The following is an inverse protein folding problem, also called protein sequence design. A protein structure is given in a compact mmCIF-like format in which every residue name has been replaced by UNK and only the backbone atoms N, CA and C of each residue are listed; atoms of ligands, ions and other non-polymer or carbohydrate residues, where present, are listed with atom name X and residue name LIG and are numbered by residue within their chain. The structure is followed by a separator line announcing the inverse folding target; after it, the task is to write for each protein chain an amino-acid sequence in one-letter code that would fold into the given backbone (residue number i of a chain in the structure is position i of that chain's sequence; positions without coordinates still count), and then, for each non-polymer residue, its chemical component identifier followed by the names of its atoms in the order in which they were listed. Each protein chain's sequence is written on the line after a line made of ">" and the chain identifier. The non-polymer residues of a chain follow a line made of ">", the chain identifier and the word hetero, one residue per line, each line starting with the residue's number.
data_IF_282460421601
#
_entry.id   IF_282460421601
#
_cell.length_a   1.000
_cell.length_b   1.000
_cell.length_c   1.000
_cell.angle_alpha   90.00
_cell.angle_beta   90.00
_cell.angle_gamma   90.00
#
_symmetry.space_group_name_H-M   'P 1'
#
loop_
_entity.id
_entity.type
_entity.pdbx_description
1 polymer ?
#
# COMPACT_ATOMS: atom_id res chain seq x y z
N UNK A 1 -19.54 -30.26 -1.05
CA UNK A 1 -19.27 -29.46 -2.32
C UNK A 1 -17.88 -28.29 -1.80
N UNK A 2 -16.60 -29.36 -2.53
CA UNK A 2 -15.52 -28.42 -2.11
C UNK A 2 -14.57 -28.66 -3.53
N UNK A 3 -14.58 -29.94 -4.31
CA UNK A 3 -14.20 -29.75 -5.63
C UNK A 3 -13.78 -28.67 -6.65
N UNK A 4 -14.97 -27.59 -6.18
CA UNK A 4 -14.94 -27.02 -7.14
C UNK A 4 -14.16 -25.50 -6.70
N UNK A 5 -13.77 -25.22 -5.47
CA UNK A 5 -12.89 -24.16 -5.51
C UNK A 5 -11.74 -24.73 -4.99
N UNK A 6 -11.24 -25.57 -4.58
CA UNK A 6 -9.54 -26.36 -4.47
C UNK A 6 -9.21 -26.40 -5.99
N UNK A 7 -10.09 -26.91 -6.85
CA UNK A 7 -9.42 -26.83 -8.44
C UNK A 7 -9.12 -24.73 -9.02
N UNK A 8 -10.26 -23.93 -8.68
CA UNK A 8 -9.85 -22.80 -8.75
C UNK A 8 -8.89 -22.08 -8.18
N UNK A 9 -8.63 -22.13 -7.01
CA UNK A 9 -7.46 -21.93 -6.22
C UNK A 9 -6.42 -22.57 -6.91
N UNK A 10 -6.34 -23.83 -7.45
CA UNK A 10 -4.74 -24.33 -8.14
C UNK A 10 -4.67 -23.87 -9.42
N UNK A 11 -6.05 -23.42 -9.84
CA UNK A 11 -6.04 -22.36 -11.31
C UNK A 11 -5.43 -21.30 -11.20
N UNK A 12 -5.93 -20.55 -10.20
CA UNK A 12 -5.61 -19.30 -9.66
C UNK A 12 -3.87 -19.26 -9.60
N UNK A 13 -3.57 -20.22 -8.95
CA UNK A 13 -1.87 -20.15 -8.38
C UNK A 13 -1.44 -20.06 -9.53
N UNK A 14 -1.94 -21.32 -10.52
CA UNK A 14 -1.37 -21.28 -11.77
C UNK A 14 -1.18 -19.79 -12.13
N UNK A 15 -2.27 -19.46 -12.74
CA UNK A 15 -2.32 -18.56 -13.71
C UNK A 15 -1.45 -16.95 -13.25
N UNK A 16 -1.53 -17.17 -11.55
CA UNK A 16 -0.89 -15.86 -11.05
C UNK A 16 0.82 -16.48 -11.38
N UNK A 17 1.01 -17.36 -11.08
CA UNK A 17 2.13 -17.94 -11.23
C UNK A 17 2.94 -17.65 -12.61
N UNK A 18 2.26 -17.84 -13.70
CA UNK A 18 2.01 -17.41 -15.22
C UNK A 18 2.44 -15.98 -15.44
N UNK A 19 1.31 -15.50 -14.56
CA UNK A 19 1.54 -13.67 -14.81
C UNK A 19 2.13 -12.88 -14.02
N UNK A 20 2.97 -13.22 -12.91
CA UNK A 20 3.91 -12.91 -12.03
C UNK A 20 5.59 -13.80 -11.99
N UNK A 21 5.55 -14.48 -12.89
CA UNK A 21 7.22 -15.23 -13.42
C UNK A 21 8.02 -14.47 -14.13
N UNK A 22 8.99 -13.97 -13.62
CA UNK A 22 9.89 -13.21 -14.36
C UNK A 22 10.57 -13.60 -15.22
N UNK A 23 10.32 -12.79 -16.49
CA UNK A 23 10.87 -13.52 -17.73
C UNK A 23 12.26 -13.28 -17.78
N UNK A 24 13.31 -14.08 -17.94
CA UNK A 24 14.43 -14.17 -18.06
C UNK A 24 14.44 -13.26 -19.42
N UNK A 25 15.55 -12.22 -19.04
CA UNK A 25 15.94 -11.01 -19.84
C UNK A 25 17.46 -10.15 -19.72
N UNK A 26 17.65 -9.49 -20.76
CA UNK A 26 18.67 -9.25 -21.43
C UNK A 26 19.61 -7.85 -20.73
N UNK A 27 20.47 -7.49 -20.50
CA UNK A 27 21.01 -6.22 -19.52
C UNK A 27 20.70 -5.17 -20.34
N UNK A 28 19.94 -4.75 -21.05
CA UNK A 28 19.25 -3.61 -20.99
C UNK A 28 17.92 -3.57 -20.96
N UNK A 29 17.56 -4.32 -20.42
CA UNK A 29 15.90 -4.78 -20.41
C UNK A 29 15.70 -4.03 -18.77
N UNK A 30 15.49 -2.43 -18.77
CA UNK A 30 14.89 -2.45 -16.88
C UNK A 30 13.81 -3.06 -16.61
N UNK A 31 14.02 -3.67 -15.25
CA UNK A 31 12.91 -4.49 -14.50
C UNK A 31 12.06 -3.34 -14.47
N UNK A 32 10.64 -2.84 -15.03
CA UNK A 32 9.51 -2.52 -14.25
C UNK A 32 8.87 -2.80 -13.69
N UNK A 33 8.20 -4.04 -13.20
CA UNK A 33 7.46 -4.39 -12.20
C UNK A 33 8.35 -5.67 -11.08
N UNK A 34 8.22 -5.81 -9.85
CA UNK A 34 8.61 -7.42 -8.96
C UNK A 34 7.47 -7.47 -8.28
N UNK A 35 7.31 -9.02 -8.05
CA UNK A 35 6.44 -9.22 -7.30
C UNK A 35 6.53 -9.74 -6.26
N UNK A 36 6.06 -9.66 -4.89
CA UNK A 36 6.95 -10.38 -3.66
C UNK A 36 5.31 -11.07 -2.90
N UNK A 37 5.36 -11.76 -2.83
CA UNK A 37 4.54 -12.37 -2.04
C UNK A 37 4.72 -11.76 -0.35
N UNK A 38 3.22 -11.04 -0.15
CA UNK A 38 3.41 -10.64 1.51
C UNK A 38 3.78 -11.31 2.43
N UNK A 39 4.03 -12.93 2.61
CA UNK A 39 5.01 -13.58 3.37
C UNK A 39 6.85 -13.43 3.38
N UNK A 40 7.12 -13.04 1.67
CA UNK A 40 8.42 -12.91 1.53
C UNK A 40 8.58 -11.23 1.98
N UNK A 41 7.50 -10.42 2.09
CA UNK A 41 7.99 -9.25 2.59
C UNK A 41 8.10 -9.18 4.01
N UNK A 42 6.85 -9.72 4.71
CA UNK A 42 6.66 -9.70 6.40
C UNK A 42 7.67 -10.49 6.95
N UNK A 43 8.19 -11.58 6.56
CA UNK A 43 9.00 -12.30 6.83
C UNK A 43 10.25 -11.86 7.34
N UNK A 44 10.76 -10.72 6.89
CA UNK A 44 11.70 -10.13 7.16
C UNK A 44 12.12 -9.70 8.33
N UNK A 45 11.17 -9.86 9.02
CA UNK A 45 10.93 -9.11 10.55
C UNK A 45 10.75 -9.83 11.87
N UNK A 46 11.88 -10.49 12.02
CA UNK A 46 12.15 -11.18 13.08
C UNK A 46 11.43 -10.85 14.34
N UNK A 47 11.10 -9.85 14.84
CA UNK A 47 10.92 -9.25 16.23
C UNK A 47 9.66 -8.28 16.36
N UNK A 48 8.45 -8.74 15.72
CA UNK A 48 7.59 -8.32 16.23
C UNK A 48 6.55 -8.90 17.52
N UNK A 49 6.06 -7.92 18.14
CA UNK A 49 4.99 -8.48 19.26
C UNK A 49 3.75 -9.19 18.01
N UNK A 50 2.98 -9.83 19.11
CA UNK A 50 2.21 -10.69 18.54
C UNK A 50 0.93 -9.38 18.51
N UNK A 51 0.58 -9.21 17.10
CA UNK A 51 -0.95 -8.44 16.33
C UNK A 51 -1.85 -8.05 17.66
N UNK A 52 -2.31 -6.94 17.34
CA UNK A 52 -3.65 -6.92 18.52
C UNK A 52 -4.78 -7.22 17.35
N UNK A 53 -5.80 -7.60 17.82
CA UNK A 53 -7.42 -8.40 17.53
C UNK A 53 -7.42 -7.43 16.44
N UNK A 54 -7.30 -6.16 16.67
CA UNK A 54 -7.79 -5.10 15.38
C UNK A 54 -6.76 -4.41 15.54
N UNK A 55 -6.13 -4.06 13.95
CA UNK A 55 -5.08 -3.10 13.40
C UNK A 55 -5.82 -1.96 12.19
N UNK A 56 -5.94 -0.55 13.05
CA UNK A 56 -6.34 0.07 11.67
C UNK A 56 -5.51 1.15 11.03
N UNK A 57 -4.82 0.82 9.77
CA UNK A 57 -4.16 1.20 8.91
C UNK A 57 -4.78 2.89 8.21
N UNK A 58 -4.41 3.97 9.27
CA UNK A 58 -4.57 5.11 8.83
C UNK A 58 -3.69 6.14 7.61
N UNK A 59 -3.67 7.40 6.88
CA UNK A 59 -2.79 7.77 6.86
C UNK A 59 -2.18 9.07 8.03
N UNK A 60 -0.68 8.83 7.97
CA UNK A 60 0.19 9.41 8.59
C UNK A 60 0.07 11.03 8.67
N UNK A 61 -0.80 11.42 9.42
CA UNK A 61 -1.28 12.89 9.54
C UNK A 61 0.00 13.61 10.19
N UNK A 62 0.96 12.84 11.34
CA UNK A 62 1.67 13.76 11.54
C UNK A 62 3.30 13.84 10.25
N UNK A 63 3.21 13.01 9.89
CA UNK A 63 4.57 12.90 8.66
C UNK A 63 3.74 14.11 7.19
N UNK A 64 2.58 14.46 6.83
CA UNK A 64 1.86 15.55 6.75
C UNK A 64 1.86 16.43 6.65
N UNK A 65 2.08 16.95 8.36
CA UNK A 65 2.17 18.16 9.23
C UNK A 65 3.47 18.55 8.49
N UNK A 66 4.90 17.76 8.84
CA UNK A 66 6.04 18.05 9.53
C UNK A 66 6.54 18.37 7.83
N UNK A 67 5.98 17.66 7.00
CA UNK A 67 5.97 18.35 5.15
C UNK A 67 5.99 19.34 5.24
N UNK A 68 4.51 19.80 5.49
CA UNK A 68 3.67 21.33 5.12
C UNK A 68 4.71 22.24 6.36
N UNK A 69 4.68 22.09 7.38
CA UNK A 69 5.77 23.04 8.19
C UNK A 69 6.88 23.26 7.47
N UNK A 70 7.93 22.16 7.01
CA UNK A 70 9.15 22.17 6.54
C UNK A 70 8.90 23.21 5.55
N UNK A 71 7.89 23.15 4.30
CA UNK A 71 7.81 24.18 2.97
C UNK A 71 7.08 25.39 3.70
N UNK A 72 6.90 25.87 5.09
CA UNK A 72 6.34 27.39 5.33
C UNK A 72 7.08 28.13 6.01
N UNK A 73 8.40 26.83 6.46
CA UNK A 73 9.86 27.25 7.10
C UNK A 73 10.29 27.86 6.17
N UNK A 74 10.68 27.15 4.88
CA UNK A 74 11.37 27.60 3.60
C UNK A 74 10.71 28.43 2.90
N UNK A 75 9.54 28.66 2.92
CA UNK A 75 8.90 30.07 2.18
C UNK A 75 9.25 31.36 3.37
N UNK A 76 9.29 31.05 4.66
CA UNK A 76 9.16 31.76 5.52
C UNK A 76 10.45 32.65 5.89
N UNK A 77 11.51 32.05 5.30
CA UNK A 77 13.06 31.92 5.19
C UNK A 77 13.59 32.78 3.89
N UNK A 78 13.07 32.12 2.72
CA UNK A 78 13.36 33.30 1.77
C UNK A 78 12.13 34.61 1.59
N UNK A 79 11.33 34.65 2.05
CA UNK A 79 10.47 35.55 2.45
C UNK A 79 11.08 37.26 3.04
N UNK A 80 11.94 36.19 4.49
CA UNK A 80 12.85 37.04 5.33
C UNK A 80 14.24 37.55 4.75
N UNK A 81 14.88 36.71 3.59
CA UNK A 81 15.56 37.21 2.93
C UNK A 81 15.42 38.33 1.53
N UNK A 82 14.20 38.19 0.79
CA UNK A 82 13.28 39.03 0.07
C UNK A 82 13.80 40.28 0.92
N UNK A 83 12.94 40.40 1.90
CA UNK A 83 12.48 41.55 2.76
C UNK A 83 13.64 41.79 3.14
N UNK A 84 14.84 41.31 3.26
CA UNK A 84 16.13 42.22 3.77
C UNK A 84 16.61 42.60 2.76
N UNK A 85 16.44 42.43 1.10
CA UNK A 85 17.43 43.07 0.16
C UNK A 85 16.14 43.73 -0.49
N UNK A 86 15.02 44.17 0.18
CA UNK A 86 13.92 45.36 -0.30
C UNK A 86 13.31 44.65 -2.21
N UNK A 87 13.95 43.84 -2.31
CA UNK A 87 13.38 42.67 -3.21
C UNK A 87 11.96 42.27 -2.83
N UNK A 88 11.03 42.63 -3.65
CA UNK A 88 9.64 42.22 -3.02
C UNK A 88 9.27 41.05 -3.33
N UNK A 89 8.19 40.23 -2.55
CA UNK A 89 7.83 38.84 -2.39
C UNK A 89 7.32 38.41 -4.37
N UNK A 90 8.00 37.64 -4.47
CA UNK A 90 7.92 36.93 -5.75
C UNK A 90 6.66 36.53 -5.79
N UNK A 91 5.50 36.80 -6.67
CA UNK A 91 4.09 36.58 -7.01
C UNK A 91 4.68 35.10 -7.43
N UNK A 92 5.18 34.51 -7.85
CA UNK A 92 5.36 33.17 -8.44
C UNK A 92 5.28 31.92 -6.74
N UNK A 93 6.14 32.24 -5.93
CA UNK A 93 6.09 31.66 -4.82
C UNK A 93 4.81 31.38 -4.40
N UNK A 94 4.26 32.76 -4.18
CA UNK A 94 2.69 32.50 -3.61
C UNK A 94 1.51 31.92 -4.77
N UNK A 95 2.17 31.57 -5.68
CA UNK A 95 1.32 30.32 -7.19
C UNK A 95 1.87 29.19 -6.96
N UNK A 96 3.23 29.25 -6.34
CA UNK A 96 3.59 27.85 -5.52
C UNK A 96 2.90 27.28 -4.45
N UNK A 97 3.01 28.20 -3.89
CA UNK A 97 2.16 27.36 -2.31
C UNK A 97 1.04 27.23 -2.59
N UNK A 98 0.30 28.46 -3.20
CA UNK A 98 -1.45 27.53 -3.68
C UNK A 98 -1.47 26.23 -4.68
N UNK A 99 -0.53 26.09 -5.42
CA UNK A 99 -0.18 24.85 -6.11
C UNK A 99 -0.12 23.92 -5.37
N UNK A 100 0.97 23.84 -4.29
CA UNK A 100 1.20 22.93 -3.50
C UNK A 100 0.55 22.83 -2.35
N UNK A 101 -0.12 23.58 -1.68
CA UNK A 101 -1.90 23.63 -0.84
C UNK A 101 -2.96 22.60 -1.31
N UNK A 102 -3.29 23.58 -2.76
CA UNK A 102 -4.13 22.60 -3.48
C UNK A 102 -4.22 20.76 -3.92
N UNK A 103 -2.89 20.51 -4.11
CA UNK A 103 -2.58 19.55 -4.13
C UNK A 103 -2.50 18.46 -2.60
N UNK A 104 -1.68 19.09 -1.59
CA UNK A 104 -1.44 18.18 -0.57
C UNK A 104 -2.84 17.99 0.32
N UNK A 105 -4.17 19.55 0.21
CA UNK A 105 -5.24 19.67 1.11
C UNK A 105 -6.15 17.82 0.62
N UNK A 106 -6.17 17.72 -0.39
CA UNK A 106 -7.16 16.07 -0.07
C UNK A 106 -6.22 15.46 0.64
N UNK A 107 -5.28 14.81 0.55
CA UNK A 107 -4.61 13.73 1.37
C UNK A 107 -4.39 14.45 2.93
N UNK A 108 -4.86 15.36 3.74
CA UNK A 108 -4.80 15.93 5.06
C UNK A 108 -6.14 15.86 4.91
N UNK A 109 -6.96 15.90 4.27
CA UNK A 109 -8.79 15.48 4.72
C UNK A 109 -9.28 14.57 4.66
N UNK A 110 -8.48 13.48 4.25
CA UNK A 110 -8.97 11.97 3.87
C UNK A 110 -8.39 11.15 5.45
N UNK A 111 -9.23 11.62 6.35
CA UNK A 111 -8.57 10.81 7.95
C UNK A 111 -9.12 9.88 7.52
N UNK A 112 -9.86 9.30 6.31
CA UNK A 112 -10.31 7.34 6.91
C UNK A 112 -9.57 6.68 6.55
N UNK A 113 -9.30 5.76 7.74
CA UNK A 113 -8.78 4.87 7.52
C UNK A 113 -8.67 3.85 6.12
N UNK A 114 -7.60 3.68 5.83
CA UNK A 114 -7.77 2.97 4.79
C UNK A 114 -7.45 1.42 4.67
N UNK A 115 -7.59 0.88 5.66
CA UNK A 115 -6.89 -0.63 5.90
C UNK A 115 -7.55 -0.88 6.84
N UNK A 116 -8.40 -1.82 7.78
CA UNK A 116 -8.89 -2.63 8.28
C UNK A 116 -8.32 -4.05 8.87
N UNK A 117 -7.70 -4.42 9.36
CA UNK A 117 -6.71 -5.77 9.44
C UNK A 117 -7.20 -6.16 10.71
N UNK A 118 -8.44 -7.38 10.90
CA UNK A 118 -8.65 -7.38 12.35
C UNK A 118 -8.44 -9.14 11.91
N UNK A 119 -8.95 -9.82 13.33
CA UNK A 119 -8.93 -11.69 13.34
C UNK A 119 -9.81 -12.82 12.48
N UNK A 120 -10.55 -11.53 11.88
CA UNK A 120 -11.70 -12.04 10.86
C UNK A 120 -11.55 -11.71 9.88
N UNK A 121 -11.45 -11.06 8.93
CA UNK A 121 -11.34 -9.64 7.90
C UNK A 121 -10.06 -8.92 7.34
N UNK A 122 -10.19 -8.61 6.19
CA UNK A 122 -9.50 -7.10 6.01
C UNK A 122 -10.36 -6.68 5.39
N UNK A 123 -10.74 -5.22 5.82
CA UNK A 123 -11.63 -4.17 5.56
C UNK A 123 -10.82 -2.78 4.46
N UNK A 124 -10.99 -3.05 3.31
CA UNK A 124 -10.92 -2.07 2.37
C UNK A 124 -11.95 -0.93 2.40
N UNK A 125 -12.07 0.29 3.48
CA UNK A 125 -12.64 1.02 3.74
C UNK A 125 -12.96 2.06 2.67
N UNK A 126 -11.83 2.74 1.65
CA UNK A 126 -12.46 3.35 0.67
C UNK A 126 -13.21 2.77 -0.57
N UNK A 127 -13.06 1.65 -0.62
CA UNK A 127 -13.59 0.58 -1.81
C UNK A 127 -15.33 0.50 -0.90
N UNK A 128 -15.55 0.09 0.50
CA UNK A 128 -16.55 -0.54 1.04
C UNK A 128 -16.25 -1.84 1.40
N UNK A 129 -15.31 -2.83 0.79
CA UNK A 129 -15.47 -3.73 0.50
C UNK A 129 -14.20 -4.39 1.67
N UNK A 130 -15.13 -5.75 2.39
CA UNK A 130 -14.95 -6.78 3.45
C UNK A 130 -14.17 -7.94 2.68
N UNK A 131 -12.44 -8.52 2.97
CA UNK A 131 -12.10 -10.11 2.61
C UNK A 131 -12.53 -10.88 3.75
N UNK A 132 -13.26 -11.73 4.28
CA UNK A 132 -12.83 -12.52 5.22
C UNK A 132 -11.15 -13.11 5.10
N UNK A 133 -11.29 -14.06 5.92
CA UNK A 133 -9.44 -14.82 5.70
C UNK A 133 -10.19 -15.94 4.84
N UNK A 134 -10.99 -16.52 5.19
CA UNK A 134 -11.49 -17.47 4.13
C UNK A 134 -11.69 -17.67 3.02
N UNK A 135 -11.66 -16.40 2.90
CA UNK A 135 -12.53 -16.10 1.38
C UNK A 135 -10.99 -15.63 0.46
N UNK A 136 -9.61 -14.85 1.06
CA UNK A 136 -8.66 -14.44 0.73
C UNK A 136 -7.86 -15.52 0.05
N UNK A 137 -7.16 -15.73 -1.24
CA UNK A 137 -6.47 -16.70 -1.69
C UNK A 137 -5.55 -16.51 -2.14
N UNK A 138 -4.99 -15.54 -2.76
CA UNK A 138 -3.48 -15.07 -2.56
C UNK A 138 -3.05 -13.89 -2.34
N UNK A 139 -2.29 -12.77 -1.81
CA UNK A 139 -1.58 -11.72 -1.36
C UNK A 139 -0.50 -11.28 -1.72
N UNK A 140 -0.16 -10.35 -2.33
CA UNK A 140 1.19 -10.14 -3.04
C UNK A 140 1.42 -8.37 -2.76
N UNK A 141 2.55 -7.90 -3.16
CA UNK A 141 2.75 -6.56 -3.50
C UNK A 141 4.29 -6.37 -4.31
N UNK A 142 3.43 -5.65 -5.38
CA UNK A 142 3.83 -5.06 -6.83
C UNK A 142 4.71 -3.83 -6.41
N UNK A 143 5.99 -3.84 -6.44
CA UNK A 143 7.07 -2.99 -6.84
C UNK A 143 7.09 -2.45 -8.11
N UNK A 144 6.55 -1.33 -8.13
CA UNK A 144 6.69 -0.69 -10.12
C UNK A 144 8.06 0.33 -9.88
N UNK A 145 9.13 0.11 -10.64
CA UNK A 145 10.42 0.76 -10.88
C UNK A 145 10.48 1.33 -12.25
N UNK A 146 8.77 1.70 -12.83
CA UNK A 146 9.33 2.43 -14.09
C UNK A 146 9.36 3.99 -14.03
N UNK A 147 9.61 4.66 -12.47
CA UNK A 147 9.71 5.58 -12.77
C UNK A 147 11.08 6.42 -11.86
N UNK A 148 11.09 7.84 -11.42
CA UNK A 148 11.50 8.14 -10.81
C UNK A 148 12.01 7.87 -9.16
N UNK A 149 10.70 6.94 -8.68
CA UNK A 149 10.34 6.51 -7.23
C UNK A 149 9.51 5.34 -7.68
N UNK A 150 10.30 4.55 -6.46
CA UNK A 150 9.39 2.93 -6.49
C UNK A 150 8.45 3.26 -5.68
N UNK A 151 7.62 2.42 -6.77
CA UNK A 151 6.10 3.09 -6.08
C UNK A 151 5.94 0.87 -5.51
N UNK A 152 4.99 0.99 -4.51
CA UNK A 152 4.45 -0.11 -3.92
C UNK A 152 3.14 -0.07 -3.47
N UNK A 153 2.59 -1.62 -4.27
CA UNK A 153 1.00 -1.75 -4.09
C UNK A 153 1.04 -2.88 -3.77
N UNK A 154 -0.01 -3.33 -2.65
CA UNK A 154 -0.76 -4.34 -2.12
C UNK A 154 -1.63 -5.33 -2.80
N UNK A 155 -1.62 -6.40 -3.45
CA UNK A 155 -2.53 -7.25 -4.28
C UNK A 155 -3.11 -8.21 -3.48
N UNK A 156 -4.71 -7.71 -3.10
CA UNK A 156 -5.27 -9.32 -2.66
C UNK A 156 -6.19 -9.84 -3.92
N UNK A 157 -6.07 -10.95 -3.93
CA UNK A 157 -6.49 -11.98 -4.87
C UNK A 157 -8.18 -12.84 -3.71
N UNK A 158 -9.21 -12.56 -4.01
CA UNK A 158 -10.44 -13.35 -3.36
C UNK A 158 -11.17 -14.09 -3.99
N UNK A 159 -11.77 -14.92 -3.44
CA UNK A 159 -12.92 -15.46 -4.21
C UNK A 159 -14.32 -15.00 -3.65
N UNK A 160 -14.93 -14.43 -4.40
CA UNK A 160 -16.40 -14.39 -4.24
C UNK A 160 -17.52 -15.17 -4.62
N UNK A 161 -18.25 -15.44 -3.59
CA UNK A 161 -18.97 -16.98 -3.39
C UNK A 161 -20.43 -16.82 -3.99
N UNK A 162 -20.78 -15.24 -3.96
CA UNK A 162 -21.77 -14.83 -4.63
C UNK A 162 -21.72 -14.68 -6.24
N UNK A 163 -20.65 -14.48 -6.56
CA UNK A 163 -20.59 -14.27 -8.07
C UNK A 163 -19.68 -15.30 -8.71
N UNK A 164 -19.17 -16.54 -7.91
CA UNK A 164 -18.55 -17.50 -8.24
C UNK A 164 -17.30 -17.02 -8.80
N UNK A 165 -16.51 -15.85 -9.10
CA UNK A 165 -15.43 -15.23 -9.41
C UNK A 165 -14.19 -14.86 -8.76
N UNK A 166 -13.33 -14.86 -9.09
CA UNK A 166 -12.02 -14.29 -8.53
C UNK A 166 -11.82 -13.02 -8.39
N UNK A 167 -11.69 -12.16 -7.76
CA UNK A 167 -11.21 -10.95 -7.62
C UNK A 167 -10.27 -10.09 -7.22
N UNK A 168 -9.63 -8.70 -7.73
CA UNK A 168 -8.47 -8.34 -7.54
C UNK A 168 -8.65 -7.58 -6.96
N UNK A 169 -8.26 -6.92 -5.27
CA UNK A 169 -8.05 -5.69 -5.28
C UNK A 169 -6.38 -5.25 -4.62
N UNK A 170 -6.53 -4.18 -5.24
CA UNK A 170 -5.06 -3.14 -5.26
C UNK A 170 -4.74 -2.32 -4.24
N UNK A 171 -4.50 -1.86 -3.36
CA UNK A 171 -3.96 -0.92 -2.43
C UNK A 171 -2.72 -0.10 -2.57
N UNK A 172 -2.48 1.31 -3.03
CA UNK A 172 -1.19 2.02 -2.95
C UNK A 172 -0.62 1.52 -1.31
N UNK A 173 0.58 1.58 -1.29
CA UNK A 173 1.58 1.70 0.30
C UNK A 173 1.78 2.76 0.13
N UNK A 174 2.57 3.59 -0.46
CA UNK A 174 3.08 4.88 -1.00
C UNK A 174 2.47 5.64 -0.05
N UNK A 175 0.99 5.40 -0.09
CA UNK A 175 0.77 7.08 0.77
C UNK A 175 0.83 7.27 1.78
N UNK A 176 1.69 7.64 2.54
CA UNK A 176 2.09 7.97 3.57
C UNK A 176 1.24 7.57 4.99
N UNK A 177 1.03 5.88 5.05
CA UNK A 177 0.80 5.33 6.01
C UNK A 177 1.56 5.28 7.39
N UNK A 178 0.47 5.59 8.46
CA UNK A 178 0.98 5.04 9.87
C UNK A 178 2.21 4.08 10.44
N UNK A 179 1.76 2.90 8.95
CA UNK A 179 2.51 1.66 9.24
C UNK A 179 3.27 1.52 7.76
N UNK A 180 4.61 1.08 8.30
CA UNK A 180 5.19 0.67 6.89
C UNK A 180 5.00 -0.59 6.22
N UNK A 181 4.87 -0.44 4.55
CA UNK A 181 5.30 -1.72 3.76
C UNK A 181 5.11 -3.46 4.97
N UNK A 182 6.05 -3.26 5.48
CA UNK A 182 6.74 -4.33 5.75
C UNK A 182 5.86 -5.05 7.09
N UNK A 183 5.73 -3.93 8.58
CA UNK A 183 4.81 -4.35 8.99
C UNK A 183 3.39 -4.88 8.75
N UNK A 184 2.52 -3.93 7.44
CA UNK A 184 1.15 -4.25 6.61
C UNK A 184 1.25 -5.69 6.45
N UNK A 185 2.31 -6.21 5.70
CA UNK A 185 2.88 -7.33 5.64
C UNK A 185 2.86 -8.24 6.65
N UNK A 186 3.36 -8.31 7.53
CA UNK A 186 3.80 -9.08 8.97
C UNK A 186 1.99 -9.16 9.27
N UNK A 187 1.18 -8.22 9.79
CA UNK A 187 0.31 -8.04 10.22
C UNK A 187 -1.07 -8.80 9.35
N UNK A 188 -1.00 -9.17 8.26
CA UNK A 188 -1.87 -10.12 7.05
C UNK A 188 -1.09 -11.58 7.19
N UNK A 189 -0.01 -11.69 7.11
CA UNK A 189 0.78 -13.12 7.03
C UNK A 189 0.27 -13.71 8.97
N UNK A 190 0.38 -12.93 9.76
CA UNK A 190 0.06 -13.73 10.56
C UNK A 190 -1.13 -14.08 11.36
N UNK A 191 -1.87 -13.10 10.56
CA UNK A 191 -3.79 -13.58 10.90
C UNK A 191 -4.26 -14.71 9.95
N UNK A 192 -3.63 -14.71 8.43
CA UNK A 192 -3.42 -15.69 7.68
C UNK A 192 -3.06 -17.01 8.19
N UNK A 193 -2.19 -17.06 8.54
CA UNK A 193 -1.02 -18.30 9.77
C UNK A 193 -2.68 -18.34 10.99
N UNK A 194 -3.14 -17.66 11.70
CA UNK A 194 -4.00 -18.29 12.68
C UNK A 194 -5.06 -18.44 12.46
N UNK A 195 -5.49 -18.20 11.17
CA UNK A 195 -6.91 -18.54 10.69
C UNK A 195 -6.51 -19.80 9.71
N UNK A 196 -5.35 -20.28 9.73
CA UNK A 196 -4.94 -21.87 8.96
C UNK A 196 -5.62 -21.35 7.55
N UNK A 197 -5.54 -19.84 6.81
CA UNK A 197 -5.64 -19.34 5.80
C UNK A 197 -3.81 -19.53 5.01
N UNK A 198 -3.48 -20.55 5.07
CA UNK A 198 -1.83 -20.11 4.37
C UNK A 198 -2.26 -20.03 3.01
N UNK A 199 -1.36 -19.19 2.70
CA UNK A 199 -1.29 -18.97 1.14
C UNK A 199 0.15 -20.05 0.98
N UNK A 200 -0.25 -21.13 -0.15
CA UNK A 200 0.71 -21.85 -0.70
C UNK A 200 2.24 -21.65 -0.87
N UNK A 201 2.73 -21.57 -0.10
CA UNK A 201 4.59 -21.46 -0.52
C UNK A 201 5.01 -22.22 -1.49
N UNK A 202 4.80 -21.31 -2.71
CA UNK A 202 5.73 -21.53 -3.95
C UNK A 202 7.34 -21.36 -4.50
#
# INVERSE_FOLDING_TARGET
>A
MNETLEKKQIELLRTLKERFKEEPRSWWQTQSKKYKTTWEVGNTYDNYPEPSEEKIVKYNFKAAISKIAALLLFIFFVYYQSWQHNSGMPYFMLVAMLIFLLLELPSLYDRKPRLIITSQSIWFKKVGYEIEWNNLMASYVEEDHSGDSVTSELLFFHYDQLTNTIHEIRIKLNECLEMNDTQICYYIEYWKIKTGNRTPQI
#
